data_IF_801115830923
#
_entry.id   IF_801115830923
#
_cell.length_a   1.000
_cell.length_b   1.000
_cell.length_c   1.000
_cell.angle_alpha   90.00
_cell.angle_beta   90.00
_cell.angle_gamma   90.00
#
_symmetry.space_group_name_H-M   'P 1'
#
loop_
_entity.id
_entity.type
_entity.pdbx_description
1 polymer ?
#
# COMPACT_ATOMS: atom_id res chain seq x y z
N UNK A 1 -53.05 12.53 25.12
CA UNK A 1 -53.80 11.74 23.97
C UNK A 1 -52.65 10.85 24.13
N UNK A 2 -53.33 9.45 24.43
CA UNK A 2 -52.69 7.93 24.42
C UNK A 2 -52.53 7.39 23.71
N UNK A 3 -51.71 6.62 23.22
CA UNK A 3 -51.78 4.85 22.72
C UNK A 3 -52.47 4.18 22.34
N UNK A 4 -52.05 3.56 21.11
CA UNK A 4 -51.68 2.14 21.06
C UNK A 4 -51.86 1.55 19.34
N UNK A 5 -50.78 0.21 19.68
CA UNK A 5 -50.56 -0.10 18.93
C UNK A 5 -51.76 -0.84 17.93
N UNK A 6 -51.75 -1.41 16.69
CA UNK A 6 -51.96 -2.64 16.25
C UNK A 6 -51.14 -3.08 15.36
N UNK A 7 -50.98 -4.50 15.05
CA UNK A 7 -50.65 -5.53 14.40
C UNK A 7 -51.52 -6.06 12.91
N UNK A 8 -50.77 -5.92 12.20
CA UNK A 8 -51.47 -6.96 10.99
C UNK A 8 -50.47 -7.89 10.77
N UNK A 9 -51.35 -8.98 10.28
CA UNK A 9 -51.22 -10.83 10.10
C UNK A 9 -50.42 -10.82 8.51
N UNK A 10 -49.65 -11.45 8.83
CA UNK A 10 -49.47 -12.33 6.87
C UNK A 10 -49.48 -13.67 7.30
N UNK A 11 -50.87 -14.13 6.83
CA UNK A 11 -50.73 -15.43 6.29
C UNK A 11 -50.21 -16.37 5.64
N UNK A 12 -50.05 -17.69 6.29
CA UNK A 12 -49.52 -19.03 5.53
C UNK A 12 -50.27 -19.52 4.81
N UNK A 13 -49.95 -20.08 3.64
CA UNK A 13 -50.28 -20.43 2.15
C UNK A 13 -49.56 -21.35 1.98
N UNK A 14 -49.91 -22.95 2.68
CA UNK A 14 -48.91 -23.61 1.66
C UNK A 14 -49.50 -23.98 -0.07
N UNK A 15 -48.39 -23.97 -0.44
CA UNK A 15 -48.65 -24.73 -2.15
C UNK A 15 -47.62 -25.84 -2.16
N UNK A 16 -47.77 -27.20 -2.13
CA UNK A 16 -47.01 -28.10 -2.58
C UNK A 16 -46.52 -27.68 -4.23
N UNK A 17 -45.20 -28.45 -4.16
CA UNK A 17 -44.66 -28.06 -5.59
C UNK A 17 -43.78 -28.95 -6.22
N UNK A 18 -43.82 -30.08 -6.70
CA UNK A 18 -43.23 -31.00 -7.22
C UNK A 18 -41.31 -31.10 -7.23
N UNK A 19 -40.56 -31.71 -7.37
CA UNK A 19 -38.96 -31.70 -7.10
C UNK A 19 -38.64 -31.71 -8.18
N UNK A 20 -37.77 -31.37 -8.46
CA UNK A 20 -36.19 -31.60 -9.38
C UNK A 20 -35.06 -31.61 -8.64
N UNK A 21 -34.96 -32.43 -8.26
CA UNK A 21 -33.45 -32.66 -7.71
C UNK A 21 -32.12 -32.20 -9.24
N UNK A 22 -31.98 -31.18 -9.11
CA UNK A 22 -30.64 -30.85 -10.07
C UNK A 22 -29.42 -31.44 -9.16
N UNK A 23 -28.83 -32.47 -9.62
CA UNK A 23 -27.72 -33.02 -9.41
C UNK A 23 -26.50 -32.09 -9.96
N UNK A 24 -25.96 -31.17 -9.08
CA UNK A 24 -24.65 -30.67 -9.26
C UNK A 24 -23.67 -32.00 -9.44
N UNK A 25 -23.42 -32.52 -10.66
CA UNK A 25 -22.30 -32.94 -10.98
C UNK A 25 -21.25 -32.40 -10.97
N UNK A 26 -20.45 -32.00 -9.86
CA UNK A 26 -19.06 -31.57 -9.56
C UNK A 26 -18.05 -31.89 -10.67
N UNK A 27 -17.85 -31.97 -11.51
CA UNK A 27 -17.13 -31.96 -12.59
C UNK A 27 -15.71 -31.60 -11.82
N UNK A 28 -15.41 -32.72 -11.21
CA UNK A 28 -13.62 -32.78 -10.78
C UNK A 28 -12.94 -33.34 -12.26
N UNK A 29 -12.63 -32.63 -12.79
CA UNK A 29 -11.51 -32.74 -13.74
C UNK A 29 -11.43 -31.64 -15.07
N UNK A 30 -10.78 -30.92 -14.68
CA UNK A 30 -10.09 -30.42 -16.09
C UNK A 30 -8.61 -30.07 -15.46
N UNK A 31 -7.67 -29.88 -16.38
CA UNK A 31 -6.26 -29.75 -15.79
C UNK A 31 -6.26 -28.13 -15.95
N UNK A 32 -4.81 -27.75 -15.99
CA UNK A 32 -4.18 -26.45 -15.56
C UNK A 32 -3.82 -26.37 -17.05
N UNK A 33 -4.71 -26.17 -17.54
CA UNK A 33 -5.29 -25.24 -18.88
C UNK A 33 -5.56 -23.72 -19.10
N UNK A 34 -4.45 -23.10 -20.18
CA UNK A 34 -4.94 -22.00 -20.34
C UNK A 34 -5.18 -20.86 -19.01
N UNK A 35 -3.66 -20.71 -17.81
CA UNK A 35 -3.07 -19.23 -17.66
C UNK A 35 -1.87 -18.69 -18.33
N UNK A 36 -2.87 -17.46 -19.39
CA UNK A 36 -1.58 -17.10 -20.12
C UNK A 36 -0.75 -17.03 -19.43
N UNK A 37 0.52 -16.66 -19.80
CA UNK A 37 1.85 -16.43 -19.51
C UNK A 37 2.07 -14.98 -18.38
N UNK A 38 2.70 -15.30 -17.95
CA UNK A 38 3.01 -13.85 -16.46
C UNK A 38 3.44 -12.75 -17.90
N UNK A 39 3.14 -11.76 -17.41
CA UNK A 39 3.60 -11.02 -18.44
C UNK A 39 5.02 -10.36 -18.35
N UNK A 40 5.57 -9.53 -19.05
CA UNK A 40 6.91 -9.76 -19.31
C UNK A 40 7.21 -8.63 -18.36
N UNK A 41 8.39 -8.61 -17.64
CA UNK A 41 8.74 -7.71 -16.62
C UNK A 41 9.20 -6.48 -17.03
N UNK A 42 9.13 -5.27 -16.49
CA UNK A 42 9.30 -3.53 -17.27
C UNK A 42 9.78 -2.98 -15.99
N UNK A 43 9.90 -3.61 -14.94
CA UNK A 43 10.80 -2.73 -13.50
C UNK A 43 12.28 -2.89 -14.41
N UNK A 44 12.52 -3.48 -14.75
CA UNK A 44 14.19 -3.48 -15.32
C UNK A 44 15.23 -4.09 -14.11
N UNK A 45 15.01 -5.04 -13.80
CA UNK A 45 15.79 -5.61 -12.42
C UNK A 45 17.24 -6.16 -13.17
N UNK A 46 17.46 -6.46 -14.22
CA UNK A 46 18.42 -6.11 -15.02
C UNK A 46 19.62 -5.06 -14.86
N UNK A 47 18.92 -3.82 -14.76
CA UNK A 47 19.89 -2.74 -14.40
C UNK A 47 20.40 -2.64 -13.17
N UNK A 48 20.05 -4.03 -12.22
CA UNK A 48 20.75 -3.86 -10.96
C UNK A 48 19.81 -2.85 -10.07
N UNK A 49 20.89 -2.79 -8.92
CA UNK A 49 20.24 -1.80 -7.58
C UNK A 49 20.88 -1.08 -6.98
N UNK A 50 20.40 0.28 -6.35
CA UNK A 50 21.32 1.33 -6.14
C UNK A 50 20.95 0.61 -4.71
N UNK A 51 22.47 0.84 -3.53
CA UNK A 51 21.98 0.59 -2.20
C UNK A 51 22.79 1.70 -1.65
N UNK A 52 21.82 2.01 -0.61
CA UNK A 52 22.52 3.76 0.34
C UNK A 52 22.17 3.01 1.28
N UNK A 53 23.07 3.36 2.15
CA UNK A 53 23.18 3.06 3.75
C UNK A 53 22.63 4.49 4.36
N UNK A 54 21.80 4.53 5.47
CA UNK A 54 21.38 5.22 5.82
C UNK A 54 21.20 4.77 7.72
N UNK A 55 20.51 6.21 8.60
CA UNK A 55 20.97 5.72 9.91
C UNK A 55 19.87 4.63 10.24
N UNK A 56 18.50 5.09 9.29
CA UNK A 56 17.37 3.56 9.94
C UNK A 56 17.30 2.42 8.70
N UNK A 57 17.66 2.50 7.43
CA UNK A 57 17.43 1.53 6.89
C UNK A 57 18.78 1.07 5.95
N UNK A 58 18.95 0.17 5.08
CA UNK A 58 19.88 -0.57 4.32
C UNK A 58 18.20 0.31 3.15
N UNK A 59 18.65 1.15 2.32
CA UNK A 59 17.69 1.56 0.98
C UNK A 59 18.06 0.87 0.36
N UNK A 60 17.48 0.02 -0.85
CA UNK A 60 17.89 -0.24 -2.10
C UNK A 60 16.87 0.14 -3.46
N UNK A 61 17.37 0.70 -4.13
CA UNK A 61 15.93 1.16 -5.69
C UNK A 61 16.73 0.28 -6.56
N UNK A 62 15.96 -0.17 -7.12
CA UNK A 62 15.95 -0.50 -8.55
C UNK A 62 16.72 0.59 -9.66
N UNK A 63 17.27 0.35 -10.24
CA UNK A 63 18.47 1.35 -10.51
C UNK A 63 17.80 1.67 -11.81
N UNK A 64 16.63 0.86 -12.65
CA UNK A 64 15.94 1.53 -13.90
C UNK A 64 14.80 1.95 -13.21
N UNK A 65 14.17 1.59 -12.57
CA UNK A 65 12.78 2.40 -12.49
C UNK A 65 12.91 3.51 -10.97
N UNK A 66 13.93 3.51 -10.25
CA UNK A 66 14.62 4.10 -8.95
C UNK A 66 13.13 3.96 -7.96
N UNK A 67 12.13 2.98 -8.09
CA UNK A 67 11.39 2.73 -7.23
C UNK A 67 12.02 1.80 -6.03
N UNK A 68 11.74 1.77 -4.75
CA UNK A 68 11.88 0.46 -3.44
C UNK A 68 11.67 -0.85 -4.30
N UNK A 69 13.18 -1.64 -3.92
CA UNK A 69 13.52 -2.82 -4.42
C UNK A 69 13.25 -3.57 -2.93
N UNK A 70 14.04 -2.54 -2.11
CA UNK A 70 13.93 -3.12 -0.44
C UNK A 70 13.74 -1.81 0.65
N UNK A 71 13.47 -1.99 1.68
CA UNK A 71 13.62 -1.06 3.04
C UNK A 71 13.66 -2.00 4.06
N UNK A 72 15.22 -2.06 3.99
CA UNK A 72 15.65 -3.05 5.29
C UNK A 72 15.89 -2.15 6.47
N UNK A 73 15.20 -2.13 7.40
CA UNK A 73 15.68 -1.98 8.94
C UNK A 73 17.06 -2.18 9.47
N UNK A 74 17.97 -1.26 10.23
CA UNK A 74 18.72 -1.59 10.76
C UNK A 74 18.46 -2.06 12.08
N UNK A 75 19.65 -2.89 12.88
CA UNK A 75 19.36 -3.65 14.37
C UNK A 75 18.90 -4.81 14.17
N UNK A 76 17.79 -5.53 13.02
CA UNK A 76 17.19 -6.63 12.95
C UNK A 76 17.76 -7.88 12.56
N UNK A 77 18.04 -9.05 13.38
CA UNK A 77 19.20 -9.80 12.78
C UNK A 77 18.51 -11.15 12.37
N UNK A 78 18.62 -11.24 11.33
CA UNK A 78 18.57 -12.60 10.19
C UNK A 78 17.91 -13.61 10.85
N UNK A 79 16.96 -14.03 11.10
CA UNK A 79 16.28 -15.44 11.45
C UNK A 79 16.52 -16.78 10.33
N UNK A 80 17.01 -18.05 11.36
CA UNK A 80 17.75 -19.03 10.88
C UNK A 80 16.74 -19.98 11.26
N UNK A 81 15.66 -20.51 10.33
CA UNK A 81 14.81 -21.55 10.39
C UNK A 81 15.87 -23.00 11.03
N UNK A 82 14.75 -23.23 11.87
CA UNK A 82 15.23 -24.24 12.26
C UNK A 82 14.91 -25.88 11.79
N UNK A 83 15.84 -26.67 11.41
CA UNK A 83 15.14 -27.64 10.44
C UNK A 83 14.04 -28.42 11.69
N UNK A 84 12.60 -28.60 11.37
CA UNK A 84 12.18 -29.52 12.50
C UNK A 84 11.69 -31.05 11.56
N UNK A 85 11.82 -31.78 12.53
CA UNK A 85 11.78 -33.27 11.52
C UNK A 85 10.52 -33.46 11.23
N UNK A 86 10.44 -34.20 10.14
CA UNK A 86 9.17 -34.71 9.30
C UNK A 86 8.01 -35.04 10.51
N UNK A 87 7.44 -34.95 10.42
CA UNK A 87 6.24 -35.65 11.69
C UNK A 87 5.49 -36.66 10.81
N UNK A 88 5.83 -37.84 11.68
CA UNK A 88 5.72 -39.08 11.01
C UNK A 88 3.94 -39.07 10.81
N UNK A 89 3.43 -39.30 9.46
CA UNK A 89 1.98 -39.71 9.26
C UNK A 89 1.41 -40.88 9.82
N UNK A 90 0.68 -40.51 10.58
CA UNK A 90 -0.49 -41.16 11.12
C UNK A 90 -1.11 -41.26 9.55
N UNK A 91 -1.63 -42.31 8.92
CA UNK A 91 -1.63 -42.79 7.61
C UNK A 91 -3.50 -43.22 7.76
N UNK A 92 -4.09 -41.75 7.25
CA UNK A 92 -5.39 -41.71 7.00
C UNK A 92 -5.52 -40.95 5.52
N UNK A 93 -6.27 -41.64 5.20
CA UNK A 93 -7.17 -41.01 3.90
C UNK A 93 -7.30 -39.93 3.88
N UNK A 94 -6.58 -38.54 3.43
CA UNK A 94 -7.21 -37.15 3.61
C UNK A 94 -7.30 -36.89 2.29
N UNK A 95 -8.29 -36.20 1.87
CA UNK A 95 -8.48 -35.87 0.87
C UNK A 95 -7.38 -34.99 0.69
N UNK A 96 -7.04 -34.44 -1.28
CA UNK A 96 -6.53 -33.67 -1.53
C UNK A 96 -6.10 -32.13 -0.90
N UNK A 97 -6.15 -32.01 -0.39
CA UNK A 97 -5.13 -30.62 0.72
C UNK A 97 -4.36 -30.31 -0.23
N UNK A 98 -4.16 -29.31 -0.76
CA UNK A 98 -3.00 -28.77 -1.36
C UNK A 98 -1.99 -29.19 -0.78
N UNK A 99 -0.68 -29.28 -0.87
CA UNK A 99 -0.06 -29.68 -0.41
C UNK A 99 0.61 -28.04 0.05
N UNK A 100 1.26 -28.07 1.60
CA UNK A 100 1.51 -27.02 2.18
C UNK A 100 3.28 -26.42 1.32
N UNK A 101 3.08 -25.22 1.53
CA UNK A 101 4.52 -24.41 0.99
C UNK A 101 5.67 -25.42 1.48
N UNK A 102 6.66 -25.42 1.14
CA UNK A 102 8.06 -25.73 1.07
C UNK A 102 8.32 -25.37 2.75
N UNK A 103 9.37 -25.90 3.92
CA UNK A 103 10.00 -24.94 4.47
C UNK A 103 10.99 -24.36 4.69
N UNK A 104 11.53 -23.20 4.53
CA UNK A 104 12.57 -22.59 4.57
C UNK A 104 13.53 -22.90 4.83
N UNK A 105 14.65 -23.23 3.85
CA UNK A 105 16.32 -24.08 4.22
C UNK A 105 17.15 -23.16 4.47
N UNK A 106 16.57 -21.58 4.17
CA UNK A 106 17.59 -20.83 4.36
C UNK A 106 17.26 -19.35 5.75
N UNK A 107 18.23 -18.76 5.66
CA UNK A 107 17.81 -17.56 6.48
C UNK A 107 16.87 -16.46 6.09
N UNK A 108 16.28 -16.12 6.68
CA UNK A 108 15.41 -14.93 6.66
C UNK A 108 15.44 -13.39 7.03
N UNK A 109 15.53 -12.49 5.99
CA UNK A 109 15.87 -11.18 6.09
C UNK A 109 14.66 -10.34 6.38
N UNK A 110 14.47 -9.96 7.53
CA UNK A 110 12.89 -8.77 6.88
C UNK A 110 13.03 -7.52 6.46
N UNK A 111 12.06 -7.46 5.34
CA UNK A 111 12.46 -6.04 4.56
C UNK A 111 10.26 -5.84 4.93
N UNK A 112 10.73 -4.20 5.11
CA UNK A 112 8.97 -3.31 5.05
C UNK A 112 8.52 -3.97 3.77
N UNK A 113 9.34 -4.02 2.64
CA UNK A 113 8.52 -4.30 1.14
C UNK A 113 8.64 -5.15 0.75
N UNK A 114 7.87 -6.27 -0.21
CA UNK A 114 7.98 -6.97 -0.64
C UNK A 114 9.04 -7.70 -1.32
N UNK A 115 10.47 -7.17 -0.73
CA UNK A 115 11.78 -7.11 -2.01
C UNK A 115 12.26 -8.76 -2.20
N UNK A 116 11.73 -10.04 -1.38
CA UNK A 116 11.92 -11.15 -1.88
C UNK A 116 10.36 -11.72 -2.72
N UNK A 117 9.21 -10.44 -3.38
CA UNK A 117 8.73 -11.13 -4.28
C UNK A 117 9.07 -10.18 -5.27
N UNK A 118 9.84 -9.41 -5.60
CA UNK A 118 10.39 -8.52 -6.29
C UNK A 118 10.37 -8.70 -7.86
N UNK A 119 10.59 -9.59 -8.54
CA UNK A 119 10.44 -10.72 -9.38
C UNK A 119 9.04 -11.09 -9.84
N UNK A 120 8.57 -11.49 -9.27
CA UNK A 120 7.14 -11.91 -9.20
C UNK A 120 5.68 -10.79 -9.76
N UNK A 121 6.55 -9.59 -9.01
CA UNK A 121 5.91 -8.41 -8.95
C UNK A 121 6.59 -7.31 -10.19
N UNK A 122 7.60 -7.69 -11.13
CA UNK A 122 8.11 -6.64 -11.95
C UNK A 122 7.56 -6.25 -13.60
N UNK A 123 6.21 -6.57 -13.72
CA UNK A 123 5.45 -6.15 -14.87
C UNK A 123 4.55 -4.84 -14.74
N UNK A 124 4.54 -4.41 -15.75
CA UNK A 124 3.40 -2.77 -15.55
C UNK A 124 1.76 -3.47 -15.02
N UNK A 125 1.56 -3.05 -14.28
CA UNK A 125 0.67 -2.64 -13.28
C UNK A 125 0.78 -3.42 -11.57
N UNK A 126 2.12 -3.56 -11.72
CA UNK A 126 2.48 -3.54 -9.96
C UNK A 126 3.13 -2.33 -9.53
N UNK A 127 2.28 -1.70 -8.59
CA UNK A 127 3.25 -0.85 -8.03
C UNK A 127 4.06 -0.83 -6.97
N UNK A 128 5.23 0.15 -6.92
CA UNK A 128 5.89 -0.63 -5.67
C UNK A 128 6.22 0.44 -4.91
N UNK A 129 6.65 0.99 -3.40
CA UNK A 129 6.97 2.45 -3.01
C UNK A 129 8.02 2.87 -3.96
N UNK A 130 7.60 4.17 -4.27
CA UNK A 130 8.06 5.05 -5.46
C UNK A 130 7.42 5.79 -6.47
N UNK A 131 6.26 4.88 -6.42
CA UNK A 131 5.43 5.11 -7.45
C UNK A 131 4.11 6.06 -7.27
N UNK A 132 3.50 6.88 -8.56
CA UNK A 132 2.42 7.82 -8.13
C UNK A 132 1.41 7.42 -8.63
N UNK A 133 -0.01 7.56 -7.82
CA UNK A 133 -1.27 7.72 -9.12
C UNK A 133 -1.52 9.14 -8.86
N UNK A 134 -2.41 9.52 -10.06
CA UNK A 134 -3.00 11.64 -10.12
C UNK A 134 -4.11 11.09 -10.74
N UNK A 135 -5.38 11.96 -10.68
CA UNK A 135 -6.10 12.26 -11.75
C UNK A 135 -6.37 13.79 -11.66
N UNK A 136 -6.07 14.39 -13.21
CA UNK A 136 -5.54 15.77 -13.03
C UNK A 136 -6.59 16.33 -13.94
N UNK A 137 -7.33 17.80 -13.79
CA UNK A 137 -7.66 18.27 -14.95
C UNK A 137 -7.00 19.38 -15.55
N UNK A 138 -7.00 19.70 -17.01
CA UNK A 138 -6.79 21.33 -17.55
C UNK A 138 -7.17 22.49 -17.65
N UNK A 139 -7.60 23.34 -16.92
CA UNK A 139 -8.60 24.56 -16.71
C UNK A 139 -9.42 24.26 -15.09
N UNK A 140 -10.63 24.53 -15.62
CA UNK A 140 -11.52 24.05 -14.24
C UNK A 140 -12.83 23.96 -14.58
N UNK A 141 -12.74 22.62 -15.62
CA UNK A 141 -14.39 22.17 -15.69
C UNK A 141 -13.64 21.02 -17.03
N UNK A 142 -14.33 19.66 -17.23
CA UNK A 142 -14.34 18.39 -18.04
C UNK A 142 -14.09 17.29 -16.89
N UNK A 143 -13.82 16.26 -17.38
CA UNK A 143 -13.82 15.36 -17.33
C UNK A 143 -12.17 15.32 -16.90
N UNK A 144 -12.44 14.03 -15.32
CA UNK A 144 -10.24 13.95 -14.55
C UNK A 144 -10.01 13.13 -15.20
N UNK A 145 -8.64 13.32 -15.94
CA UNK A 145 -8.25 12.15 -16.19
C UNK A 145 -6.97 11.23 -15.80
N UNK A 146 -6.91 10.15 -15.61
CA UNK A 146 -5.93 9.28 -15.18
C UNK A 146 -4.44 8.83 -15.20
N UNK A 147 -3.87 9.26 -14.26
CA UNK A 147 -1.93 9.36 -14.84
C UNK A 147 -1.91 8.11 -13.27
N UNK A 148 -0.84 7.63 -13.44
CA UNK A 148 0.06 6.32 -12.88
C UNK A 148 1.41 6.14 -13.62
N UNK A 149 2.53 5.95 -12.76
CA UNK A 149 3.74 5.29 -12.80
C UNK A 149 4.02 4.11 -13.32
N UNK A 150 3.19 3.59 -12.85
CA UNK A 150 3.03 1.88 -13.21
C UNK A 150 2.16 1.05 -14.04
N UNK A 151 1.65 2.09 -14.36
CA UNK A 151 0.82 1.10 -15.75
C UNK A 151 1.96 1.14 -16.92
N UNK A 152 2.09 1.85 -17.34
CA UNK A 152 3.55 1.56 -18.85
C UNK A 152 5.06 2.12 -18.35
N UNK A 153 5.65 0.84 -17.71
CA UNK A 153 6.60 1.35 -16.92
C UNK A 153 8.22 1.64 -18.27
N UNK A 154 8.68 2.66 -17.97
CA UNK A 154 10.56 2.31 -18.54
C UNK A 154 11.17 3.07 -17.66
N UNK A 155 12.58 3.01 -18.16
CA UNK A 155 13.63 3.09 -17.58
C UNK A 155 13.47 4.80 -17.06
N UNK A 156 13.53 5.37 -15.69
CA UNK A 156 13.40 7.12 -15.33
C UNK A 156 14.78 7.45 -16.02
N UNK A 157 14.63 9.04 -16.08
CA UNK A 157 16.02 9.48 -16.33
C UNK A 157 16.44 10.08 -15.14
N UNK A 158 17.88 9.46 -14.62
CA UNK A 158 18.39 10.18 -13.71
C UNK A 158 18.60 11.43 -13.71
N UNK A 159 18.17 11.77 -12.33
CA UNK A 159 18.98 13.27 -12.15
C UNK A 159 19.92 13.55 -11.25
N UNK A 160 20.99 14.74 -11.19
CA UNK A 160 22.12 14.88 -10.37
C UNK A 160 21.53 15.08 -9.07
N UNK A 161 22.38 13.65 -8.20
CA UNK A 161 22.38 13.50 -6.93
C UNK A 161 23.38 14.05 -6.40
N UNK A 162 23.12 15.48 -5.17
CA UNK A 162 24.34 15.66 -4.32
C UNK A 162 23.35 15.89 -2.95
N UNK A 163 24.55 15.88 -2.03
CA UNK A 163 24.02 16.79 -0.59
C UNK A 163 23.69 15.42 0.20
N UNK A 164 22.49 15.44 0.52
CA UNK A 164 21.01 15.10 1.45
C UNK A 164 20.49 13.98 -0.10
N UNK A 165 20.55 14.34 -1.38
CA UNK A 165 19.73 13.54 -2.28
C UNK A 165 20.68 11.86 -2.59
N UNK A 166 20.14 11.30 -2.44
CA UNK A 166 20.46 9.58 -2.32
C UNK A 166 20.13 9.41 -4.02
N UNK A 167 18.46 9.51 -4.17
CA UNK A 167 18.64 9.33 -5.89
C UNK A 167 17.38 10.08 -6.77
N UNK A 168 17.57 10.87 -7.79
CA UNK A 168 16.63 11.81 -8.17
C UNK A 168 16.00 11.43 -9.57
N UNK A 169 15.21 11.66 -10.17
CA UNK A 169 14.42 11.19 -10.94
C UNK A 169 13.42 12.43 -11.60
N UNK A 170 13.81 12.00 -13.41
CA UNK A 170 12.41 12.45 -14.30
C UNK A 170 11.44 11.44 -14.61
N UNK A 171 10.11 11.58 -13.73
CA UNK A 171 9.35 10.32 -14.75
C UNK A 171 8.45 10.60 -15.67
N UNK A 172 9.05 11.42 -16.52
CA UNK A 172 7.88 11.52 -18.07
C UNK A 172 8.39 10.32 -18.55
N UNK A 173 9.17 9.39 -18.71
CA UNK A 173 9.27 8.62 -19.68
C UNK A 173 8.23 7.32 -18.98
N UNK A 174 7.78 7.45 -18.21
CA UNK A 174 7.28 6.37 -17.15
C UNK A 174 4.89 6.81 -17.01
N UNK A 175 5.08 7.95 -17.97
CA UNK A 175 4.03 8.44 -17.99
C UNK A 175 3.56 8.69 -19.67
N UNK A 176 1.97 8.92 -19.73
CA UNK A 176 1.52 9.60 -21.09
C UNK A 176 2.23 10.98 -21.78
N UNK A 177 2.72 11.12 -22.95
CA UNK A 177 3.39 12.55 -23.73
C UNK A 177 2.35 13.31 -23.31
N UNK A 178 1.05 13.55 -22.96
CA UNK A 178 -0.04 14.37 -22.86
C UNK A 178 -0.68 14.54 -21.63
N UNK A 179 0.30 13.73 -20.95
CA UNK A 179 0.46 14.61 -19.33
C UNK A 179 0.23 16.45 -18.80
N UNK A 180 -0.43 17.01 -18.02
CA UNK A 180 -0.10 18.28 -18.34
C UNK A 180 0.86 18.55 -16.82
N UNK A 181 2.00 18.14 -16.42
CA UNK A 181 2.98 18.09 -15.28
C UNK A 181 4.23 17.37 -15.76
N UNK A 182 4.93 18.15 -15.66
CA UNK A 182 6.22 17.25 -15.15
C UNK A 182 6.27 16.45 -13.85
N UNK A 183 7.16 15.56 -13.64
CA UNK A 183 7.15 14.67 -12.60
C UNK A 183 8.03 14.70 -11.76
N UNK A 184 9.25 14.73 -10.82
CA UNK A 184 10.23 14.58 -10.17
C UNK A 184 9.68 13.57 -9.24
N UNK A 185 10.62 12.61 -9.04
CA UNK A 185 10.86 11.87 -7.67
C UNK A 185 12.01 12.50 -7.20
N UNK A 186 12.05 12.19 -5.83
CA UNK A 186 13.35 12.75 -5.11
C UNK A 186 13.39 11.63 -3.67
N UNK A 187 14.55 10.67 -3.78
CA UNK A 187 14.89 10.02 -2.25
C UNK A 187 15.95 10.74 -1.78
N UNK A 188 15.51 11.07 -0.53
CA UNK A 188 16.65 11.67 0.41
C UNK A 188 16.70 11.95 1.75
N UNK A 189 17.57 12.33 2.62
CA UNK A 189 17.79 12.30 4.37
C UNK A 189 17.89 13.68 4.81
N UNK A 190 16.78 13.93 5.10
CA UNK A 190 16.07 15.16 6.12
C UNK A 190 16.51 14.80 7.27
N UNK A 191 17.35 15.89 7.92
CA UNK A 191 17.81 15.35 9.30
C UNK A 191 17.97 13.83 10.01
N UNK A 192 18.86 13.05 9.12
CA UNK A 192 19.25 11.95 9.30
C UNK A 192 17.94 10.76 8.55
N UNK A 193 16.43 11.71 8.58
CA UNK A 193 15.78 10.56 8.19
C UNK A 193 15.12 10.36 6.77
N UNK A 194 14.93 9.10 6.09
CA UNK A 194 14.45 9.37 4.90
C UNK A 194 12.97 9.72 4.62
N UNK A 195 13.44 10.14 3.65
CA UNK A 195 12.54 11.14 2.75
C UNK A 195 11.59 10.77 1.47
N UNK A 196 10.84 10.50 0.91
CA UNK A 196 10.18 10.17 -0.35
C UNK A 196 9.52 11.38 -0.68
N UNK A 197 9.80 12.01 -1.82
CA UNK A 197 9.27 13.58 -2.57
C UNK A 197 9.00 13.22 -4.09
N UNK A 198 7.84 13.46 -4.72
CA UNK A 198 7.27 14.16 -5.46
C UNK A 198 6.98 15.06 -6.03
N UNK A 199 7.15 16.42 -6.83
CA UNK A 199 7.06 17.23 -7.52
C UNK A 199 6.21 17.66 -8.74
N UNK A 200 5.34 18.34 -8.79
CA UNK A 200 4.68 18.21 -9.84
C UNK A 200 4.65 19.95 -9.99
N UNK A 201 5.08 19.93 -11.37
CA UNK A 201 5.15 20.99 -12.11
C UNK A 201 4.67 21.55 -13.50
N UNK A 202 3.15 22.63 -13.89
CA UNK A 202 2.63 22.55 -14.59
C UNK A 202 3.27 23.11 -15.87
N UNK A 203 3.45 22.32 -17.00
CA UNK A 203 4.04 22.76 -18.17
C UNK A 203 3.09 23.32 -19.37
N UNK A 204 1.95 23.69 -19.03
CA UNK A 204 1.02 24.03 -19.95
C UNK A 204 0.86 25.36 -19.76
N UNK A 205 0.07 26.49 -20.77
CA UNK A 205 -0.32 27.61 -20.33
C UNK A 205 -1.54 27.66 -19.62
N UNK A 206 -2.27 26.75 -19.42
CA UNK A 206 -3.42 26.78 -18.54
C UNK A 206 -3.49 25.99 -17.23
N UNK A 207 -3.99 26.44 -16.39
CA UNK A 207 -3.81 26.15 -14.97
C UNK A 207 -4.28 24.62 -14.59
N UNK A 208 -3.70 23.71 -13.78
CA UNK A 208 -4.02 22.01 -13.78
C UNK A 208 -4.16 22.12 -12.65
N UNK A 209 -5.76 21.03 -12.28
CA UNK A 209 -6.04 20.76 -11.39
C UNK A 209 -5.45 19.39 -10.75
N UNK A 210 -5.62 19.38 -9.70
CA UNK A 210 -5.10 17.61 -9.03
C UNK A 210 -5.86 17.45 -7.97
N UNK A 211 -7.15 16.96 -8.89
CA UNK A 211 -8.30 16.13 -7.93
C UNK A 211 -8.28 14.81 -7.18
N UNK A 212 -7.10 14.17 -7.51
CA UNK A 212 -6.46 13.07 -6.60
C UNK A 212 -4.99 12.84 -6.70
N UNK A 213 -4.68 12.79 -5.85
CA UNK A 213 -3.24 12.14 -5.73
C UNK A 213 -2.74 11.19 -4.35
N UNK A 214 -2.31 9.77 -5.32
CA UNK A 214 -2.17 8.39 -4.33
C UNK A 214 -0.87 8.24 -4.53
N UNK A 215 0.08 8.13 -3.10
CA UNK A 215 1.35 7.37 -3.18
C UNK A 215 0.97 5.83 -2.68
N UNK A 216 1.40 4.90 -3.13
CA UNK A 216 1.23 3.88 -3.04
C UNK A 216 2.46 3.37 -1.80
N UNK A 217 1.72 2.41 -1.14
CA UNK A 217 2.53 2.37 0.25
C UNK A 217 2.60 0.81 0.43
N UNK A 218 3.64 0.32 -0.36
CA UNK A 218 3.55 -1.14 -0.81
C UNK A 218 4.52 -1.92 0.10
N UNK A 219 4.09 -2.19 1.42
CA UNK A 219 4.59 -3.12 2.19
C UNK A 219 4.14 -4.68 2.20
N UNK A 220 5.16 -5.64 3.15
CA UNK A 220 4.98 -6.83 2.51
C UNK A 220 3.82 -7.33 3.55
N UNK A 221 2.13 -7.15 2.96
CA UNK A 221 1.27 -8.13 3.79
C UNK A 221 1.22 -9.35 2.67
N UNK A 222 1.88 -9.71 1.93
CA UNK A 222 1.82 -10.48 1.01
C UNK A 222 2.57 -12.43 1.41
N UNK A 223 0.87 -12.60 2.68
CA UNK A 223 0.96 -13.90 3.09
C UNK A 223 0.65 -15.25 2.12
N UNK A 224 0.13 -15.20 0.91
CA UNK A 224 0.17 -15.77 0.24
C UNK A 224 1.29 -17.02 -0.09
N UNK A 225 1.06 -18.08 -0.12
CA UNK A 225 2.20 -19.20 -0.20
C UNK A 225 2.72 -19.13 0.10
N UNK A 226 3.06 -18.50 1.81
CA UNK A 226 4.10 -18.75 2.87
C UNK A 226 3.87 -19.56 4.05
N UNK A 227 4.55 -20.54 4.53
CA UNK A 227 4.02 -20.95 5.85
C UNK A 227 4.03 -20.06 7.14
N UNK A 228 4.24 -20.94 8.16
CA UNK A 228 3.10 -19.91 9.30
C UNK A 228 5.00 -19.00 9.73
N UNK A 229 6.45 -19.82 9.79
CA UNK A 229 7.30 -19.27 10.25
C UNK A 229 7.81 -18.44 9.15
N UNK A 230 7.45 -18.29 8.26
CA UNK A 230 7.81 -17.60 6.57
C UNK A 230 7.13 -16.50 6.97
N UNK A 231 6.11 -16.18 7.00
CA UNK A 231 5.60 -15.25 6.97
C UNK A 231 5.55 -14.09 8.54
N UNK A 232 5.45 -14.66 9.61
CA UNK A 232 5.78 -14.33 10.50
C UNK A 232 7.55 -13.41 10.84
N UNK A 233 7.86 -13.69 9.68
CA UNK A 233 9.79 -13.34 10.39
C UNK A 233 9.63 -12.17 8.27
N UNK A 234 9.11 -12.52 7.76
CA UNK A 234 9.11 -11.57 6.45
C UNK A 234 8.11 -10.38 6.36
N UNK A 235 6.74 -10.93 6.53
CA UNK A 235 5.92 -10.46 6.78
C UNK A 235 5.67 -9.23 7.96
N UNK A 236 4.37 -7.75 7.39
CA UNK A 236 4.41 -7.36 8.29
C UNK A 236 2.50 -6.21 7.71
N UNK A 237 1.52 -6.17 8.87
CA UNK A 237 0.59 -5.60 9.22
C UNK A 237 0.96 -3.89 9.03
N UNK A 238 0.24 -3.35 8.39
CA UNK A 238 0.03 -1.40 8.55
C UNK A 238 -0.71 -1.10 8.13
N UNK A 239 -1.76 -0.42 9.31
CA UNK A 239 -2.60 0.45 9.79
C UNK A 239 -2.12 1.77 9.69
N UNK A 240 -3.26 2.58 8.91
CA UNK A 240 -3.48 3.51 8.98
C UNK A 240 -4.20 4.55 9.59
N UNK A 241 -3.84 5.38 10.63
CA UNK A 241 -4.63 6.46 11.44
C UNK A 241 -5.02 7.73 10.35
N UNK A 242 -6.14 7.76 9.14
CA UNK A 242 -6.34 8.34 8.77
C UNK A 242 -6.91 10.24 8.60
N UNK A 243 -5.72 10.69 9.56
CA UNK A 243 -6.33 11.94 9.98
C UNK A 243 -5.72 13.27 9.75
N UNK A 244 -5.48 13.18 8.01
CA UNK A 244 -5.46 14.70 7.44
C UNK A 244 -3.90 14.96 7.96
N UNK A 245 -3.26 15.79 8.20
CA UNK A 245 -2.28 16.73 8.54
C UNK A 245 -1.48 15.95 9.43
N UNK A 246 -1.91 15.38 10.96
CA UNK A 246 -1.95 14.26 11.67
C UNK A 246 -1.91 12.80 11.50
N UNK A 247 -2.56 12.51 10.60
CA UNK A 247 -2.29 10.87 9.88
C UNK A 247 -0.83 10.30 9.41
N UNK A 248 -0.75 8.91 9.90
CA UNK A 248 0.47 8.07 9.27
C UNK A 248 -0.19 6.87 9.35
N UNK A 249 0.75 5.97 9.00
CA UNK A 249 0.56 4.83 8.95
C UNK A 249 1.75 3.78 9.41
N UNK A 250 1.45 3.51 11.00
CA UNK A 250 2.69 1.92 11.51
C UNK A 250 2.30 0.85 10.43
N UNK A 251 3.69 0.09 10.54
CA UNK A 251 3.68 -0.88 9.81
C UNK A 251 4.72 -1.75 10.52
N UNK A 252 3.93 -2.97 11.16
CA UNK A 252 4.34 -3.88 12.23
C UNK A 252 4.84 -5.11 11.73
N UNK A 253 6.06 -5.71 11.75
CA UNK A 253 6.19 -7.18 11.74
C UNK A 253 5.43 -8.12 12.48
N UNK A 254 5.00 -9.15 11.41
CA UNK A 254 3.94 -10.48 11.64
C UNK A 254 4.00 -10.74 12.89
N UNK A 255 5.50 -10.76 13.37
CA UNK A 255 5.96 -11.42 14.41
C UNK A 255 5.82 -10.55 15.73
N UNK A 256 5.24 -9.09 15.76
CA UNK A 256 4.97 -8.44 16.80
C UNK A 256 5.96 -7.47 17.33
N UNK A 257 7.74 -8.30 17.28
CA UNK A 257 8.55 -7.91 18.00
C UNK A 257 9.30 -6.36 16.54
N UNK A 258 9.87 -5.58 17.38
CA UNK A 258 10.44 -4.49 17.13
C UNK A 258 11.78 -4.72 16.12
N UNK A 259 11.79 -3.44 14.96
CA UNK A 259 11.12 -2.49 15.35
C UNK A 259 10.23 -2.43 14.17
N UNK A 260 8.80 -0.86 14.28
CA UNK A 260 8.30 -0.94 13.82
C UNK A 260 8.40 0.26 12.54
N UNK A 261 7.73 0.85 11.40
CA UNK A 261 8.00 1.42 10.60
C UNK A 261 6.73 2.38 11.30
N UNK A 262 7.51 3.64 10.78
CA UNK A 262 5.67 5.16 10.87
C UNK A 262 6.02 5.65 9.83
N UNK A 263 5.24 5.92 8.90
CA UNK A 263 5.01 7.01 8.04
C UNK A 263 4.57 8.02 8.35
N UNK A 264 4.74 8.98 8.27
CA UNK A 264 4.10 10.34 8.04
C UNK A 264 4.40 11.56 7.15
N UNK A 265 3.80 12.57 7.30
CA UNK A 265 3.62 13.33 6.02
C UNK A 265 4.86 14.27 6.56
N UNK A 266 5.76 14.36 4.78
CA UNK A 266 6.60 15.31 4.47
C UNK A 266 5.99 16.97 3.98
N UNK A 267 6.37 17.78 4.94
CA UNK A 267 5.40 19.21 4.53
C UNK A 267 4.34 18.46 4.18
N UNK A 268 3.18 19.47 3.44
CA UNK A 268 2.21 19.36 3.26
C UNK A 268 1.38 18.58 2.49
N UNK A 269 1.61 17.56 3.45
CA UNK A 269 0.62 15.69 2.50
C UNK A 269 0.05 15.31 3.42
N UNK A 270 -1.21 15.49 3.58
CA UNK A 270 -2.29 14.96 4.45
C UNK A 270 -2.09 13.36 4.05
N UNK A 271 -2.69 12.86 5.36
CA UNK A 271 -3.25 11.45 4.69
C UNK A 271 -5.12 11.65 4.74
N UNK A 272 -5.38 12.46 4.12
CA UNK A 272 -6.91 12.35 3.81
C UNK A 272 -7.78 11.20 3.40
N UNK A 273 -6.95 10.51 2.60
CA UNK A 273 -7.48 9.15 2.26
C UNK A 273 -6.86 8.13 1.96
N UNK A 274 -7.66 6.93 2.47
CA UNK A 274 -7.09 5.26 1.75
C UNK A 274 -7.85 4.66 0.96
N UNK A 275 -7.02 3.99 0.25
CA UNK A 275 -7.72 2.83 -0.53
C UNK A 275 -6.86 1.89 -1.35
N UNK A 276 -7.47 0.64 -1.75
CA UNK A 276 -6.64 0.07 -2.40
C UNK A 276 -6.15 0.36 -3.49
N UNK A 277 -4.83 0.54 -3.82
CA UNK A 277 -4.98 1.15 -5.66
C UNK A 277 -4.68 0.21 -6.69
N UNK A 278 -5.33 0.55 -8.01
CA UNK A 278 -5.01 -0.89 -8.67
C UNK A 278 -3.96 -1.19 -9.13
N UNK A 279 -4.04 -2.88 -8.56
CA UNK A 279 -2.47 -3.68 -8.63
C UNK A 279 -3.31 -5.28 -9.06
N UNK A 280 -1.90 -5.67 -10.32
CA UNK A 280 -2.56 -7.27 -10.22
C UNK A 280 -1.86 -7.91 -9.49
N UNK A 281 -1.78 -7.49 -7.83
CA UNK A 281 -1.64 -8.72 -6.90
C UNK A 281 -2.52 -9.04 -6.62
N UNK A 282 -3.44 -10.18 -6.56
CA UNK A 282 -4.25 -10.70 -5.95
C UNK A 282 -4.82 -10.42 -4.67
N UNK A 283 -6.08 -9.76 -4.35
CA UNK A 283 -6.31 -9.65 -3.23
C UNK A 283 -6.97 -11.04 -2.40
N UNK A 284 -6.87 -11.77 -1.30
CA UNK A 284 -6.87 -13.03 -1.07
C UNK A 284 -7.66 -12.73 1.14
N UNK A 285 -7.60 -13.71 1.20
CA UNK A 285 -7.82 -13.47 2.67
C UNK A 285 -6.23 -13.62 3.26
N UNK A 286 -5.31 -13.84 3.18
CA UNK A 286 -3.53 -13.66 3.47
C UNK A 286 -2.86 -12.28 2.19
N UNK A 287 -3.64 -11.65 1.29
CA UNK A 287 -3.34 -10.45 1.12
C UNK A 287 -4.25 -9.47 0.62
N UNK A 288 -4.12 -8.32 1.66
CA UNK A 288 -5.54 -7.06 1.39
C UNK A 288 -5.69 -6.20 0.68
N UNK A 289 -4.50 -6.18 -0.16
CA UNK A 289 -4.14 -5.74 -1.65
C UNK A 289 -2.82 -4.76 -1.24
N UNK A 290 -2.32 -3.80 -2.07
CA UNK A 290 -2.05 -2.89 -2.38
C UNK A 290 -2.56 -1.69 -1.84
N UNK A 291 -2.32 -0.39 -0.65
CA UNK A 291 -3.09 0.41 -0.37
C UNK A 291 -2.03 1.37 -1.07
N UNK A 292 -2.71 3.13 -1.39
CA UNK A 292 -2.14 3.88 -1.34
C UNK A 292 -2.29 5.43 -0.74
N UNK A 293 -1.68 6.16 0.28
CA UNK A 293 -1.72 7.18 0.81
C UNK A 293 -2.12 8.26 0.05
N UNK A 294 -3.30 8.80 0.62
CA UNK A 294 -4.05 9.65 -0.82
C UNK A 294 -3.75 11.25 -0.05
N UNK A 295 -3.27 12.09 -0.64
CA UNK A 295 -2.78 13.56 -0.34
C UNK A 295 -4.44 14.45 -0.78
N UNK A 296 -4.89 13.90 -1.49
CA UNK A 296 -6.45 14.43 -2.08
C UNK A 296 -7.36 13.49 -2.66
N UNK A 297 -8.48 13.54 -2.59
CA UNK A 297 -9.32 13.16 -2.81
C UNK A 297 -10.78 13.31 -3.47
N UNK A 298 -10.85 14.88 -3.76
CA UNK A 298 -12.18 15.67 -4.54
C UNK A 298 -12.01 15.16 -6.09
N UNK A 299 -11.66 14.43 -6.59
CA UNK A 299 -12.09 13.60 -8.08
C UNK A 299 -12.49 12.05 -7.64
N UNK A 300 -12.56 11.66 -6.60
CA UNK A 300 -12.71 10.28 -6.33
C UNK A 300 -14.68 10.26 -5.64
N UNK A 301 -14.43 11.66 -4.70
CA UNK A 301 -15.63 12.67 -3.96
C UNK A 301 -16.64 12.67 -5.59
N UNK A 302 -16.56 13.02 -6.52
CA UNK A 302 -17.53 13.97 -7.39
C UNK A 302 -17.37 12.02 -8.28
N UNK A 303 -16.81 11.56 -8.34
CA UNK A 303 -17.21 10.08 -9.55
C UNK A 303 -17.77 8.79 -8.37
N UNK A 304 -16.68 7.92 -8.16
CA UNK A 304 -16.27 6.70 -7.57
C UNK A 304 -17.15 7.02 -6.01
N UNK A 305 -16.98 7.91 -5.19
CA UNK A 305 -17.22 7.90 -4.03
C UNK A 305 -18.34 9.00 -3.89
N UNK A 306 -18.96 9.61 -4.81
CA UNK A 306 -20.10 10.29 -4.95
C UNK A 306 -21.72 10.31 -4.05
N UNK A 307 -21.65 8.62 -3.58
CA UNK A 307 -22.52 7.93 -3.18
C UNK A 307 -22.32 8.26 -1.08
N UNK A 308 -21.30 8.17 -0.88
CA UNK A 308 -20.40 8.15 0.41
C UNK A 308 -20.36 9.54 0.91
N UNK A 309 -19.94 9.59 2.75
CA UNK A 309 -19.59 10.70 3.19
C UNK A 309 -18.08 10.05 3.89
N UNK A 310 -16.81 10.79 2.85
CA UNK A 310 -15.51 10.31 3.52
C UNK A 310 -15.36 10.86 4.28
N UNK A 311 -14.22 10.08 5.66
CA UNK A 311 -14.15 10.48 6.75
C UNK A 311 -13.21 12.25 6.83
N UNK A 312 -12.43 12.22 5.88
CA UNK A 312 -12.40 13.76 5.69
C UNK A 312 -12.69 14.63 4.69
N UNK A 313 -12.78 15.95 4.34
CA UNK A 313 -13.74 16.92 3.68
C UNK A 313 -12.48 16.46 2.47
N UNK A 314 -13.01 16.48 1.28
CA UNK A 314 -12.24 15.92 0.24
C UNK A 314 -11.31 17.16 -0.54
N UNK A 315 -10.00 17.50 -0.50
CA UNK A 315 -9.53 18.30 -1.11
C UNK A 315 -9.01 18.55 -2.72
N UNK A 316 -8.51 19.36 -3.38
CA UNK A 316 -7.53 19.21 -4.46
C UNK A 316 -6.75 20.63 -4.12
N UNK A 317 -5.68 20.75 -5.57
CA UNK A 317 -5.09 21.57 -5.93
C UNK A 317 -4.91 22.25 -6.66
N UNK A 318 -4.71 23.53 -7.24
CA UNK A 318 -4.53 24.19 -8.45
C UNK A 318 -2.90 24.36 -8.86
N UNK A 319 -2.16 24.08 -10.08
CA UNK A 319 -1.04 24.63 -10.32
C UNK A 319 -1.57 25.96 -11.73
N UNK A 320 -1.04 27.00 -11.17
CA UNK A 320 -0.62 27.68 -12.44
C UNK A 320 0.24 27.92 -13.32
N UNK A 321 0.38 27.88 -14.31
CA UNK A 321 1.28 28.03 -15.77
C UNK A 321 2.76 27.89 -14.77
N UNK A 322 3.48 26.85 -14.92
CA UNK A 322 5.19 27.06 -14.57
C UNK A 322 5.00 26.61 -12.89
N UNK A 323 3.87 26.77 -12.50
CA UNK A 323 3.51 26.57 -10.41
C UNK A 323 4.30 24.79 -10.57
N UNK A 324 4.83 24.79 -9.20
CA UNK A 324 5.66 23.28 -8.62
C UNK A 324 4.78 23.54 -7.41
N UNK A 325 4.20 22.25 -7.43
CA UNK A 325 3.70 21.52 -6.34
C UNK A 325 4.43 20.28 -5.17
N UNK A 326 5.06 19.69 -4.33
CA UNK A 326 5.35 19.08 -3.90
C UNK A 326 4.86 18.87 -2.66
N UNK A 327 4.50 16.61 -2.56
CA UNK A 327 4.42 16.05 -1.65
C UNK A 327 5.12 14.79 -1.43
N UNK A 328 5.12 14.38 0.14
CA UNK A 328 5.57 13.76 0.26
C UNK A 328 5.84 12.78 1.59
N UNK A 329 6.20 11.92 2.01
CA UNK A 329 6.34 10.98 3.11
C UNK A 329 7.70 11.17 3.68
N UNK A 330 7.68 11.14 4.79
CA UNK A 330 8.79 10.71 6.12
C UNK A 330 8.97 9.35 6.55
N UNK A 331 9.98 8.53 6.51
CA UNK A 331 10.13 6.91 7.32
C UNK A 331 10.51 7.32 8.50
N UNK A 332 9.96 6.68 9.44
CA UNK A 332 10.47 6.59 11.37
C UNK A 332 10.61 5.42 11.68
N UNK A 333 11.48 5.30 12.28
CA UNK A 333 12.05 3.75 12.64
C UNK A 333 11.57 4.03 14.62
N UNK A 334 10.73 3.33 14.79
CA UNK A 334 10.24 3.04 16.38
C UNK A 334 11.09 2.07 16.50
N UNK A 335 11.33 1.68 17.95
CA UNK A 335 12.38 0.64 18.35
C UNK A 335 11.29 -0.37 18.48
N UNK A 336 10.01 -0.21 18.89
CA UNK A 336 8.62 -1.10 19.18
C UNK A 336 7.76 -0.53 18.63
N UNK A 337 6.92 -1.54 18.89
CA UNK A 337 5.46 -1.25 18.64
C UNK A 337 4.28 -0.16 19.83
N UNK A 338 5.03 -0.56 20.78
CA UNK A 338 4.97 0.11 22.01
C UNK A 338 5.32 1.52 22.26
N UNK A 339 6.03 2.10 21.38
CA UNK A 339 7.46 3.34 21.15
C UNK A 339 6.55 3.84 19.84
N UNK A 340 5.47 3.92 19.25
CA UNK A 340 5.20 4.60 18.52
C UNK A 340 4.74 5.94 18.38
N UNK A 341 3.61 5.83 19.30
CA UNK A 341 3.15 7.37 19.97
C UNK A 341 4.38 8.06 20.28
N UNK A 342 5.65 7.48 21.21
CA UNK A 342 6.62 8.50 21.49
C UNK A 342 7.42 8.56 20.52
N UNK A 343 7.51 8.06 19.52
CA UNK A 343 8.41 8.17 17.98
C UNK A 343 7.80 9.45 17.21
N UNK A 344 6.31 9.02 17.30
CA UNK A 344 5.71 10.32 16.60
C UNK A 344 5.57 11.94 17.27
N UNK A 345 5.53 11.66 18.67
CA UNK A 345 5.62 12.74 19.50
C UNK A 345 7.34 13.33 19.77
N UNK A 346 7.80 12.99 19.62
CA UNK A 346 9.95 13.01 19.28
C UNK A 346 9.77 13.75 17.83
N UNK A 347 9.14 13.09 16.76
CA UNK A 347 9.19 13.82 15.72
C UNK A 347 8.28 15.01 15.05
N UNK A 348 7.87 15.61 16.44
CA UNK A 348 6.59 16.78 16.29
C UNK A 348 5.17 16.27 15.41
N UNK A 349 5.13 15.22 15.32
CA UNK A 349 3.38 14.96 15.12
C UNK A 349 2.23 14.57 16.10
N UNK A 350 1.64 15.40 16.44
CA UNK A 350 0.46 15.46 17.03
C UNK A 350 0.22 13.77 17.58
N UNK A 351 -0.28 13.18 18.62
CA UNK A 351 -0.92 11.61 18.84
C UNK A 351 -2.08 12.10 20.03
N UNK A 352 -2.66 11.47 19.70
CA UNK A 352 -4.05 10.99 20.74
C UNK A 352 -3.38 9.59 21.33
N UNK A 353 -3.87 9.18 22.48
CA UNK A 353 -3.58 7.90 23.56
C UNK A 353 -5.08 8.09 24.36
N UNK A 354 -5.83 7.10 24.04
CA UNK A 354 -7.27 6.69 24.88
C UNK A 354 -6.52 6.55 26.57
N UNK A 355 -7.32 6.93 27.19
CA UNK A 355 -7.30 6.49 28.23
C UNK A 355 -8.41 6.46 29.53
N UNK A 356 -8.89 5.27 30.15
CA UNK A 356 -8.49 3.94 30.06
C UNK A 356 -8.77 3.46 28.66
N UNK A 357 -9.12 3.95 27.70
CA UNK A 357 -9.03 3.28 26.47
C UNK A 357 -10.37 4.50 25.24
N UNK A 358 -10.80 3.82 24.23
CA UNK A 358 -11.87 4.90 23.44
C UNK A 358 -13.12 4.45 23.75
N UNK A 359 -13.43 3.40 24.84
CA UNK A 359 -14.60 3.26 24.83
C UNK A 359 -15.10 3.29 26.66
N UNK A 360 -15.46 4.85 27.15
CA UNK A 360 -15.73 4.97 28.20
C UNK A 360 -17.46 4.42 28.78
N UNK A 361 -17.87 3.48 29.80
CA UNK A 361 -19.46 3.15 30.38
C UNK A 361 -19.80 4.20 30.48
N UNK A 362 -21.33 4.30 30.75
CA UNK A 362 -22.31 5.08 30.73
C UNK A 362 -22.61 6.01 32.26
N UNK A 363 -22.22 5.07 32.63
CA UNK A 363 -22.16 4.89 34.22
C UNK A 363 -21.28 5.21 35.15
N UNK A 364 -19.98 5.78 34.60
CA UNK A 364 -18.67 6.61 35.43
C UNK A 364 -18.93 7.98 35.17
N UNK A 365 -18.50 8.52 36.53
CA UNK A 365 -18.50 10.05 36.33
C UNK A 365 -16.84 10.30 36.02
N UNK A 366 -16.55 10.78 34.66
CA UNK A 366 -15.61 10.52 34.30
C UNK A 366 -14.61 12.27 34.61
#
# INVERSE_FOLDING_TARGET
MNHLSARSLVAIGLGLGLGLSAVVVAQQGAGRGNQPPPPPPTLGLDAGVLIFDTPDFTLKLVTASQTIAALEPKGVPTYTPTPRPARGGRGGQAGQTPAAPPEPTGPLTFDFTPGDRLAARAADGYNHLGDITMRLRTGSSGAWANYASATARRPVTALPASGTTLAAADLSATLPDDIPVKVTRTWQLINGRLVLSFTLSNRGTAPVEIGALGLPVVFNNLITGRNLEQAHEVCSFFDPAIAADAGFVQVTRLSGNGPALVVVPHDKTPLEGWRTVDDRTPRTQTSEGIFEWMAHTQALAENEWRNATPWNAPTQATLAPGQSRTYGLKFLLSPSIRAVEDTLAKAGRPVAVGIPGYVAPMDEDM
#
